data_IF_124941811192
#
_entry.id   IF_124941811192
#
_cell.length_a   1.000
_cell.length_b   1.000
_cell.length_c   1.000
_cell.angle_alpha   90.00
_cell.angle_beta   90.00
_cell.angle_gamma   90.00
#
_symmetry.space_group_name_H-M   'P 1'
#
loop_
_entity.id
_entity.type
_entity.pdbx_description
1 polymer ?
#
# COMPACT_ATOMS: atom_id res chain seq x y z
N UNK A 1 3.79 9.45 43.57
CA UNK A 1 4.57 9.96 42.19
C UNK A 1 5.02 8.93 41.61
N UNK A 2 3.97 8.69 40.35
CA UNK A 2 4.57 7.43 39.47
C UNK A 2 5.21 8.66 37.69
N UNK A 3 6.81 7.66 37.77
CA UNK A 3 7.14 8.78 36.35
C UNK A 3 6.33 8.06 35.06
N UNK A 4 5.59 8.97 35.25
CA UNK A 4 4.41 8.64 33.78
C UNK A 4 5.18 9.80 32.82
N UNK A 5 5.04 9.38 31.98
CA UNK A 5 5.16 10.21 30.61
C UNK A 5 6.55 11.28 30.54
N UNK A 6 7.69 10.95 30.19
CA UNK A 6 8.83 11.12 29.66
C UNK A 6 8.53 10.94 27.67
N UNK A 7 7.59 11.14 27.11
CA UNK A 7 7.38 11.01 25.63
C UNK A 7 8.92 10.82 25.13
N UNK A 8 9.78 10.02 25.07
CA UNK A 8 10.73 10.01 24.23
C UNK A 8 10.55 10.42 22.64
N UNK A 9 10.86 11.35 22.40
CA UNK A 9 10.76 12.18 21.14
C UNK A 9 11.89 11.26 19.92
N UNK A 10 12.86 10.70 20.74
CA UNK A 10 13.74 10.04 20.17
C UNK A 10 13.72 8.98 19.00
N UNK A 11 12.60 8.14 19.71
CA UNK A 11 12.24 6.96 19.34
C UNK A 11 11.35 7.12 17.75
N UNK A 12 10.74 8.37 17.81
CA UNK A 12 10.02 8.38 16.08
C UNK A 12 10.99 8.62 15.07
N UNK A 13 12.27 8.17 15.22
CA UNK A 13 13.19 9.03 14.47
C UNK A 13 14.00 7.62 13.65
N UNK A 14 14.27 6.60 14.65
CA UNK A 14 14.89 5.65 13.74
C UNK A 14 14.38 4.81 12.35
N UNK A 15 14.08 5.32 11.53
CA UNK A 15 13.98 5.05 10.33
C UNK A 15 15.46 3.62 10.08
N UNK A 16 15.27 2.69 10.12
CA UNK A 16 16.02 1.28 9.96
C UNK A 16 17.03 1.61 8.62
N UNK A 17 18.34 1.99 8.75
CA UNK A 17 19.09 2.26 7.26
C UNK A 17 18.47 0.62 6.49
N UNK A 18 18.15 0.01 6.65
CA UNK A 18 17.88 -1.78 5.78
C UNK A 18 16.30 -0.98 4.98
N UNK A 19 15.45 -0.15 5.97
CA UNK A 19 14.79 -0.03 4.94
C UNK A 19 14.36 1.42 3.62
N UNK A 20 15.58 2.24 4.46
CA UNK A 20 16.10 2.83 3.24
C UNK A 20 17.05 2.29 1.71
N UNK A 21 17.45 1.56 2.26
CA UNK A 21 18.76 0.37 1.24
C UNK A 21 17.42 -0.07 0.62
N UNK A 22 16.36 -0.63 0.82
CA UNK A 22 15.07 -1.69 0.11
C UNK A 22 14.68 -0.19 -1.00
N UNK A 23 14.18 0.82 0.08
CA UNK A 23 13.45 1.87 -1.16
C UNK A 23 14.43 2.74 -2.32
N UNK A 24 15.70 2.89 -1.97
CA UNK A 24 16.72 3.31 -2.80
C UNK A 24 16.92 1.74 -3.79
N UNK A 25 17.02 0.58 -3.43
CA UNK A 25 16.96 -0.57 -4.66
C UNK A 25 16.09 -0.29 -5.47
N UNK A 26 14.92 0.06 -4.87
CA UNK A 26 13.53 -0.16 -5.49
C UNK A 26 13.43 0.82 -6.92
N UNK A 27 13.94 2.03 -6.52
CA UNK A 27 13.60 3.28 -7.26
C UNK A 27 14.99 3.05 -8.17
N UNK A 28 16.44 2.72 -7.94
CA UNK A 28 17.50 2.14 -8.68
C UNK A 28 16.76 1.11 -9.62
N UNK A 29 16.47 -0.05 -9.64
CA UNK A 29 15.50 -0.77 -10.68
C UNK A 29 15.02 -0.50 -11.19
N UNK A 30 13.81 0.54 -11.07
CA UNK A 30 12.52 1.42 -12.06
C UNK A 30 13.88 2.55 -12.76
N UNK A 31 14.41 2.95 -12.43
CA UNK A 31 15.55 4.15 -13.28
C UNK A 31 16.39 3.09 -14.05
N UNK A 32 16.87 2.43 -13.95
CA UNK A 32 17.62 1.24 -14.73
C UNK A 32 16.71 1.27 -16.17
N UNK A 33 15.16 0.55 -15.73
CA UNK A 33 14.22 -0.17 -16.39
C UNK A 33 13.63 0.75 -17.57
N UNK A 34 14.28 2.33 -17.30
CA UNK A 34 13.33 3.21 -18.14
C UNK A 34 14.58 3.91 -19.24
N UNK A 35 16.08 3.13 -18.65
CA UNK A 35 17.22 3.27 -19.45
C UNK A 35 16.90 2.01 -20.73
N UNK A 36 16.51 1.01 -20.20
CA UNK A 36 16.63 0.06 -21.08
C UNK A 36 15.94 0.31 -22.49
N UNK A 37 16.39 -0.21 -23.76
CA UNK A 37 14.97 0.09 -25.42
C UNK A 37 14.16 -0.72 -24.83
N UNK A 38 13.17 -0.22 -25.51
CA UNK A 38 12.00 -0.89 -25.75
C UNK A 38 12.01 -2.59 -26.34
N UNK A 39 11.55 -3.08 -25.55
CA UNK A 39 11.08 -4.52 -26.11
C UNK A 39 10.39 -4.67 -27.18
N UNK A 40 10.74 -5.18 -28.10
CA UNK A 40 10.10 -5.43 -29.14
C UNK A 40 8.58 -5.97 -29.35
N UNK A 41 7.54 -5.18 -29.90
CA UNK A 41 5.99 -5.33 -30.06
C UNK A 41 5.41 -4.38 -27.78
N UNK A 42 6.20 -4.07 -27.78
CA UNK A 42 5.99 -3.53 -26.44
C UNK A 42 5.34 -1.77 -26.32
N UNK A 43 4.04 -1.50 -26.29
CA UNK A 43 3.91 -0.03 -25.93
C UNK A 43 5.00 0.83 -25.22
N UNK A 44 5.00 1.97 -25.26
CA UNK A 44 5.51 2.81 -24.07
C UNK A 44 4.82 2.99 -22.74
N UNK A 45 3.31 2.77 -23.12
CA UNK A 45 2.72 2.52 -21.40
C UNK A 45 2.82 1.58 -21.19
N UNK A 46 3.29 0.31 -21.74
CA UNK A 46 3.18 -1.02 -20.79
C UNK A 46 4.61 -0.86 -20.55
N UNK A 47 5.53 -0.42 -20.98
CA UNK A 47 7.01 -0.61 -20.33
C UNK A 47 7.16 0.64 -19.03
N UNK A 48 6.28 1.92 -18.78
CA UNK A 48 6.03 2.60 -17.94
C UNK A 48 5.32 1.79 -16.67
N UNK A 49 3.98 1.04 -16.85
CA UNK A 49 3.43 0.38 -16.03
C UNK A 49 3.98 -0.90 -15.62
N UNK A 50 4.87 -1.79 -16.24
CA UNK A 50 5.71 -2.67 -15.88
C UNK A 50 7.03 -2.62 -14.85
N UNK A 51 7.52 -0.67 -14.91
CA UNK A 51 8.52 -0.82 -13.72
C UNK A 51 7.78 -0.32 -12.41
N UNK A 52 6.62 0.33 -13.16
CA UNK A 52 6.04 0.87 -11.17
C UNK A 52 5.53 -0.17 -11.04
N UNK A 53 5.04 -1.41 -11.70
CA UNK A 53 4.75 -2.92 -11.36
C UNK A 53 6.00 -3.45 -10.33
N UNK A 54 7.18 -3.20 -11.06
CA UNK A 54 8.57 -4.02 -10.25
C UNK A 54 8.50 -2.93 -8.76
N UNK A 55 8.42 -2.14 -9.05
CA UNK A 55 8.60 -0.85 -7.41
C UNK A 55 7.17 -1.76 -6.83
N UNK A 56 6.14 -1.35 -6.96
CA UNK A 56 5.40 -2.40 -5.73
C UNK A 56 6.09 -3.77 -5.42
N UNK A 57 6.00 -4.66 -6.58
CA UNK A 57 6.52 -5.85 -6.03
C UNK A 57 7.52 -5.96 -4.99
N UNK A 58 8.47 -5.09 -5.25
CA UNK A 58 10.11 -4.70 -4.44
C UNK A 58 9.21 -4.28 -2.84
N UNK A 59 8.43 -3.45 -3.23
CA UNK A 59 8.21 -2.97 -1.44
C UNK A 59 7.00 -3.72 -0.94
N UNK A 60 6.33 -4.51 -1.80
CA UNK A 60 5.46 -5.65 -1.32
C UNK A 60 6.79 -6.67 -0.37
N UNK A 61 7.11 -7.41 -1.00
CA UNK A 61 8.22 -8.32 -0.24
C UNK A 61 8.89 -7.59 0.67
N UNK A 62 9.88 -6.50 0.45
CA UNK A 62 10.05 -6.11 1.85
C UNK A 62 9.74 -5.44 2.98
N UNK A 63 8.20 -5.30 2.30
CA UNK A 63 7.61 -4.09 3.61
C UNK A 63 8.33 -2.99 4.14
N UNK A 64 8.93 -2.84 3.38
CA UNK A 64 9.83 -1.15 3.83
C UNK A 64 8.72 -0.10 4.14
N UNK A 65 7.77 -0.16 3.12
CA UNK A 65 6.50 0.48 3.71
C UNK A 65 5.59 -0.03 3.79
N UNK A 66 4.16 0.48 4.98
CA UNK A 66 2.69 -0.41 4.74
C UNK A 66 2.24 -0.58 3.86
N UNK A 67 1.71 -1.95 3.52
CA UNK A 67 1.63 -2.42 2.64
C UNK A 67 0.24 -1.16 1.68
N UNK A 68 -0.96 -0.84 2.72
CA UNK A 68 -1.78 0.33 2.20
C UNK A 68 -0.93 1.88 1.65
N UNK A 69 -0.24 2.10 2.35
CA UNK A 69 0.25 3.21 1.87
C UNK A 69 1.53 3.03 0.63
N UNK A 70 1.48 1.79 0.56
CA UNK A 70 2.56 0.99 -1.18
C UNK A 70 1.67 1.17 -1.86
N UNK A 71 0.25 0.78 -1.73
CA UNK A 71 -0.91 0.62 -2.67
C UNK A 71 -1.49 1.85 -3.42
N UNK A 72 -1.31 3.02 -2.69
CA UNK A 72 -1.04 4.46 -3.28
C UNK A 72 -0.06 4.87 -4.52
N UNK A 73 0.64 4.30 -4.26
CA UNK A 73 1.89 4.81 -5.45
C UNK A 73 1.13 4.98 -6.44
N UNK A 74 0.60 4.32 -6.79
CA UNK A 74 -0.27 4.04 -8.31
C UNK A 74 -0.45 5.70 -8.84
N UNK A 75 -1.63 5.98 -7.58
CA UNK A 75 -2.20 7.51 -7.48
C UNK A 75 -1.95 8.08 -7.72
N UNK A 76 -0.85 8.02 -7.69
CA UNK A 76 0.47 9.58 -8.52
C UNK A 76 1.10 9.27 -9.51
N UNK A 77 1.59 7.94 -9.91
CA UNK A 77 2.57 7.43 -10.52
C UNK A 77 2.00 7.55 -11.98
N UNK A 78 0.64 6.77 -12.18
CA UNK A 78 -0.13 6.44 -13.34
C UNK A 78 -0.22 8.02 -13.92
N UNK A 79 -0.47 8.59 -13.18
CA UNK A 79 -0.80 10.15 -14.28
C UNK A 79 0.75 10.70 -14.44
N UNK A 80 1.26 10.52 -13.78
CA UNK A 80 2.97 11.52 -14.07
C UNK A 80 3.35 10.76 -15.10
N UNK A 81 3.16 9.21 -15.61
CA UNK A 81 3.58 9.04 -16.49
C UNK A 81 3.15 8.91 -17.89
N UNK A 82 1.75 9.04 -17.80
CA UNK A 82 0.86 8.88 -18.75
C UNK A 82 0.56 7.71 -18.80
N UNK A 83 0.43 6.98 -17.98
CA UNK A 83 -0.18 5.45 -18.07
C UNK A 83 -1.54 5.57 -18.00
N UNK A 84 -2.49 6.02 -17.46
CA UNK A 84 -3.97 6.42 -16.93
C UNK A 84 -3.74 7.78 -16.71
N UNK A 85 -5.09 7.87 -16.59
CA UNK A 85 -6.19 9.44 -15.94
C UNK A 85 -5.83 9.37 -14.73
N UNK A 86 -5.82 10.86 -13.80
CA UNK A 86 -5.88 10.34 -12.54
C UNK A 86 -7.30 9.95 -11.59
N UNK A 87 -8.62 10.25 -12.92
CA UNK A 87 -9.98 9.50 -12.61
C UNK A 87 -10.19 7.85 -12.97
N UNK A 88 -9.18 7.30 -13.68
CA UNK A 88 -9.41 6.09 -14.20
C UNK A 88 -9.08 5.66 -13.17
N UNK A 89 -7.45 5.94 -12.56
CA UNK A 89 -6.75 5.60 -11.20
C UNK A 89 -7.29 5.55 -9.85
N UNK A 90 -8.07 6.74 -9.68
CA UNK A 90 -8.56 6.64 -8.51
C UNK A 90 -9.99 5.79 -8.37
N UNK A 91 -10.55 5.67 -9.64
CA UNK A 91 -11.79 4.82 -9.54
C UNK A 91 -11.13 3.45 -8.89
N UNK A 92 -10.43 2.77 -9.38
CA UNK A 92 -9.79 1.68 -8.98
C UNK A 92 -9.34 1.17 -7.77
N UNK A 93 -9.53 2.10 -6.62
CA UNK A 93 -9.53 2.32 -4.84
C UNK A 93 -10.74 2.10 -4.57
N UNK A 94 -11.98 2.42 -5.31
CA UNK A 94 -13.19 2.71 -4.18
C UNK A 94 -14.15 1.32 -5.14
N UNK A 95 -13.59 0.31 -5.52
CA UNK A 95 -14.65 -0.92 -5.84
C UNK A 95 -15.80 -1.60 -4.79
N UNK A 96 -16.89 -1.86 -5.40
CA UNK A 96 -17.92 -2.65 -4.93
C UNK A 96 -17.24 -3.84 -3.76
N UNK A 97 -16.55 -4.77 -4.45
CA UNK A 97 -16.00 -5.82 -3.09
C UNK A 97 -15.20 -4.38 -2.05
N UNK A 98 -14.72 -3.71 -1.93
CA UNK A 98 -13.73 -2.68 -0.82
C UNK A 98 -14.90 -2.33 -0.02
N UNK A 99 -16.05 -1.67 -0.86
CA UNK A 99 -17.44 -1.46 0.02
C UNK A 99 -18.24 -3.06 0.99
N UNK A 100 -18.18 -4.17 0.09
CA UNK A 100 -18.66 -5.21 0.89
C UNK A 100 -17.26 -5.37 2.50
N UNK A 101 -16.11 -5.61 2.00
CA UNK A 101 -15.54 -5.91 2.86
C UNK A 101 -15.94 -4.68 3.96
N UNK A 102 -15.93 -3.32 3.85
CA UNK A 102 -16.07 -1.99 4.76
C UNK A 102 -17.21 -2.83 5.72
N UNK A 103 -18.24 -3.10 5.08
CA UNK A 103 -19.76 -3.46 5.77
C UNK A 103 -19.66 -4.44 5.97
N UNK A 104 -18.96 -5.79 5.77
CA UNK A 104 -18.62 -6.88 6.35
C UNK A 104 -18.38 -6.64 7.74
N UNK A 105 -17.06 -5.41 8.05
CA UNK A 105 -16.48 -5.37 9.00
C UNK A 105 -16.84 -4.58 9.91
N UNK A 106 -18.04 -3.67 9.41
CA UNK A 106 -18.72 -2.85 10.01
C UNK A 106 -19.58 -3.87 11.33
N UNK A 107 -20.36 -4.62 10.34
CA UNK A 107 -20.97 -5.90 10.90
C UNK A 107 -20.27 -6.49 11.97
N UNK A 108 -19.52 -7.04 11.85
CA UNK A 108 -19.06 -7.75 12.62
C UNK A 108 -18.54 -6.78 14.07
N UNK A 109 -17.81 -5.74 13.70
CA UNK A 109 -17.79 -4.49 15.08
C UNK A 109 -19.19 -4.46 15.97
N UNK A 110 -20.18 -4.74 15.42
CA UNK A 110 -21.26 -4.23 15.68
C UNK A 110 -21.95 -5.71 16.71
N UNK A 111 -21.61 -6.87 16.07
CA UNK A 111 -21.60 -8.56 16.74
C UNK A 111 -20.72 -8.19 17.97
N UNK A 112 -19.34 -7.94 17.80
CA UNK A 112 -18.45 -7.40 19.13
C UNK A 112 -19.35 -6.58 20.09
N UNK A 113 -19.50 -5.79 19.61
CA UNK A 113 -20.15 -4.49 20.92
C UNK A 113 -21.36 -4.80 21.48
N UNK A 114 -21.90 -5.49 20.86
CA UNK A 114 -23.78 -5.96 21.86
C UNK A 114 -23.11 -7.27 22.73
N UNK A 115 -21.82 -8.11 22.26
CA UNK A 115 -21.50 -8.96 22.97
C UNK A 115 -22.23 -10.75 22.26
N UNK A 116 -22.83 -10.03 21.07
CA UNK A 116 -23.77 -11.03 20.17
C UNK A 116 -22.93 -12.59 20.34
N UNK A 117 -21.89 -12.46 19.68
CA UNK A 117 -21.07 -13.94 19.56
C UNK A 117 -20.79 -14.35 20.43
N UNK A 118 -21.15 -14.00 21.90
CA UNK A 118 -20.76 -14.56 23.39
C UNK A 118 -22.03 -15.21 23.71
N UNK A 119 -23.60 -14.11 23.18
CA UNK A 119 -24.27 -14.25 23.34
C UNK A 119 -25.15 -15.83 23.06
N UNK A 120 -24.61 -16.09 21.74
CA UNK A 120 -24.81 -17.05 20.82
C UNK A 120 -24.03 -17.99 21.30
N UNK A 121 -22.67 -17.96 21.64
CA UNK A 121 -21.91 -19.30 22.19
C UNK A 121 -22.19 -19.77 23.76
N UNK A 122 -23.11 -19.32 24.20
CA UNK A 122 -23.59 -19.64 25.81
C UNK A 122 -24.85 -19.91 25.89
N UNK A 123 -25.98 -19.75 24.79
CA UNK A 123 -27.34 -19.67 25.05
C UNK A 123 -27.92 -20.36 23.54
N UNK A 124 -27.42 -21.15 22.98
CA UNK A 124 -27.61 -22.70 22.07
C UNK A 124 -26.12 -23.40 23.16
#
# INVERSE_FOLDING_TARGET
MSPETEYDSSDVTHVSRGRITVVVLAAISVAWLFGMPLPQGMTPQAHRLSAVAILMAGLWITQAIPLAATSLIPLCLFPLLGIATTADTAGSYANDTLFLYIGGMMIALGIERWGLHRRLALNL
#
